data_IF_210455421421
#
_entry.id   IF_210455421421
#
_cell.length_a   1.000
_cell.length_b   1.000
_cell.length_c   1.000
_cell.angle_alpha   90.00
_cell.angle_beta   90.00
_cell.angle_gamma   90.00
#
_symmetry.space_group_name_H-M   'P 1'
#
loop_
_entity.id
_entity.type
_entity.pdbx_description
1 polymer ?
#
# COMPACT_ATOMS: atom_id res chain seq x y z
N UNK A 1 -3.23 -16.50 21.37
CA UNK A 1 -3.35 -15.16 21.81
C UNK A 1 -3.10 -14.00 20.64
N UNK A 2 -3.96 -13.39 20.24
CA UNK A 2 -3.33 -12.36 19.16
C UNK A 2 -2.35 -11.59 19.71
N UNK A 3 -1.45 -11.25 19.18
CA UNK A 3 0.31 -9.83 19.28
C UNK A 3 -0.66 -8.56 19.40
N UNK A 4 -0.09 -7.55 20.84
CA UNK A 4 -0.78 -6.62 20.50
C UNK A 4 0.63 -5.84 20.78
N UNK A 5 0.76 -4.46 20.90
CA UNK A 5 1.72 -3.61 20.79
C UNK A 5 2.72 -3.54 22.00
N UNK A 6 1.96 -3.84 23.33
CA UNK A 6 2.68 -4.12 24.80
C UNK A 6 3.16 -5.14 25.31
N UNK A 7 2.98 -6.27 24.52
CA UNK A 7 2.98 -7.85 24.47
C UNK A 7 4.37 -8.16 23.67
N UNK A 8 4.68 -7.31 22.55
CA UNK A 8 5.58 -7.68 21.32
C UNK A 8 6.77 -7.76 21.19
N UNK A 9 7.61 -7.08 22.49
CA UNK A 9 9.04 -6.65 23.18
C UNK A 9 9.33 -8.95 23.49
N UNK A 10 8.22 -9.01 24.72
CA UNK A 10 8.32 -9.83 25.41
C UNK A 10 7.87 -11.14 24.05
N UNK A 11 7.15 -11.38 23.07
CA UNK A 11 6.87 -11.85 22.70
C UNK A 11 7.57 -12.60 21.33
N UNK A 12 8.85 -11.61 20.95
CA UNK A 12 9.67 -11.93 20.15
C UNK A 12 10.66 -12.02 20.91
N UNK A 13 11.20 -11.80 22.14
CA UNK A 13 12.19 -12.24 23.41
C UNK A 13 11.91 -13.62 23.24
N UNK A 14 10.94 -14.25 23.51
CA UNK A 14 10.16 -15.52 23.27
C UNK A 14 10.81 -16.58 22.33
N UNK A 15 10.54 -16.28 21.29
CA UNK A 15 11.19 -16.46 19.68
C UNK A 15 12.23 -16.50 18.90
N UNK A 16 13.24 -15.40 19.93
CA UNK A 16 14.38 -15.11 19.08
C UNK A 16 15.45 -16.09 18.64
N UNK A 17 15.20 -17.12 19.15
CA UNK A 17 16.33 -18.15 18.56
C UNK A 17 15.35 -19.20 17.52
N UNK A 18 14.62 -19.01 17.49
CA UNK A 18 13.57 -20.36 16.39
C UNK A 18 13.64 -19.21 15.50
N UNK A 19 13.17 -17.65 15.26
CA UNK A 19 13.60 -16.72 14.86
C UNK A 19 14.59 -16.51 13.91
N UNK A 20 15.77 -16.67 14.66
CA UNK A 20 17.33 -16.58 14.39
C UNK A 20 17.68 -18.08 13.25
N UNK A 21 17.16 -18.99 13.75
CA UNK A 21 17.49 -20.31 12.89
C UNK A 21 16.99 -20.22 11.58
N UNK A 22 15.55 -19.88 11.79
CA UNK A 22 14.37 -19.88 10.56
C UNK A 22 15.21 -18.73 9.39
N UNK A 23 15.68 -17.62 9.84
CA UNK A 23 16.30 -17.01 8.82
C UNK A 23 17.64 -17.35 8.18
N UNK A 24 18.18 -17.99 9.15
CA UNK A 24 19.66 -18.66 8.47
C UNK A 24 19.71 -19.70 7.42
N UNK A 25 18.25 -20.50 7.89
CA UNK A 25 17.84 -21.17 6.39
C UNK A 25 17.01 -21.16 5.39
N UNK A 26 16.77 -19.63 5.87
CA UNK A 26 15.60 -18.92 4.35
C UNK A 26 16.76 -18.49 3.84
N UNK A 27 18.21 -18.03 4.50
CA UNK A 27 18.96 -17.25 3.44
C UNK A 27 20.05 -18.33 2.65
N UNK A 28 19.65 -20.04 2.71
CA UNK A 28 20.41 -20.72 1.91
C UNK A 28 19.19 -21.21 1.03
N UNK A 29 18.33 -20.70 1.03
CA UNK A 29 17.51 -21.06 -0.19
C UNK A 29 18.20 -20.55 -1.60
N UNK A 30 17.67 -21.06 -2.69
CA UNK A 30 18.25 -21.06 -4.04
C UNK A 30 17.21 -19.71 -4.50
N UNK A 31 17.99 -18.36 -4.32
CA UNK A 31 17.49 -17.28 -5.53
C UNK A 31 16.63 -17.26 -6.65
N UNK A 32 17.04 -18.30 -7.11
CA UNK A 32 16.45 -18.60 -8.66
C UNK A 32 15.08 -18.51 -8.61
N UNK A 33 14.63 -19.73 -7.57
CA UNK A 33 13.07 -19.89 -7.68
C UNK A 33 12.61 -18.73 -6.92
N UNK A 34 12.82 -17.73 -6.15
CA UNK A 34 12.09 -17.14 -5.50
C UNK A 34 11.20 -16.13 -5.61
N UNK A 35 11.29 -15.64 -7.07
CA UNK A 35 10.55 -14.63 -7.71
C UNK A 35 9.05 -15.73 -8.13
N UNK A 36 9.73 -16.71 -8.44
CA UNK A 36 8.21 -17.73 -8.89
C UNK A 36 7.42 -17.55 -7.51
N UNK A 37 8.00 -18.54 -6.20
CA UNK A 37 7.10 -18.36 -5.24
C UNK A 37 6.72 -17.32 -4.98
N UNK A 38 7.43 -15.79 -4.76
CA UNK A 38 6.25 -15.20 -4.27
C UNK A 38 5.67 -14.10 -5.02
N UNK A 39 5.48 -14.55 -6.62
CA UNK A 39 4.16 -14.26 -6.86
C UNK A 39 3.42 -15.16 -7.00
N UNK A 40 3.23 -16.67 -6.72
CA UNK A 40 2.84 -17.61 -6.09
C UNK A 40 1.88 -17.24 -4.81
N UNK A 41 2.67 -16.69 -3.71
CA UNK A 41 2.10 -16.40 -2.83
C UNK A 41 1.53 -15.54 -2.51
N UNK A 42 1.70 -14.43 -3.44
CA UNK A 42 0.84 -12.85 -3.31
C UNK A 42 -0.28 -12.91 -4.41
N UNK A 43 0.04 -14.14 -5.49
CA UNK A 43 -1.69 -14.26 -5.92
C UNK A 43 -2.56 -14.97 -5.07
N UNK A 44 -1.88 -15.99 -4.14
CA UNK A 44 -2.57 -16.74 -2.77
C UNK A 44 -3.55 -15.99 -1.83
N UNK A 45 -2.26 -14.52 -1.77
CA UNK A 45 -2.98 -14.04 -0.50
C UNK A 45 -3.61 -13.29 -0.89
N UNK A 46 -3.15 -12.20 -2.03
CA UNK A 46 -4.67 -10.91 -2.88
C UNK A 46 -5.91 -12.02 -3.22
N UNK A 47 -5.61 -12.94 -3.23
CA UNK A 47 -7.05 -13.50 -3.84
C UNK A 47 -8.25 -14.03 -2.43
N UNK A 48 -7.80 -13.66 -1.06
CA UNK A 48 -8.37 -13.92 -0.19
C UNK A 48 -8.47 -12.45 0.97
N UNK A 49 -7.51 -11.16 0.39
CA UNK A 49 -7.62 -9.69 1.33
C UNK A 49 -7.95 -8.86 0.32
N UNK A 50 -9.33 -8.32 0.96
CA UNK A 50 -10.29 -7.43 0.37
C UNK A 50 -9.75 -6.35 0.85
N UNK A 51 -9.23 -5.15 0.40
CA UNK A 51 -8.35 -4.09 0.49
C UNK A 51 -9.81 -2.89 1.05
N UNK A 52 -10.78 -2.71 0.91
CA UNK A 52 -12.14 -2.25 1.00
C UNK A 52 -12.40 -2.70 2.31
N UNK A 53 -12.22 -3.94 2.84
CA UNK A 53 -12.77 -4.32 4.23
C UNK A 53 -12.39 -3.33 5.65
N UNK A 54 -10.93 -2.62 5.13
CA UNK A 54 -10.73 -1.92 6.26
C UNK A 54 -10.16 -0.56 5.64
N UNK A 55 -9.94 -0.69 4.50
CA UNK A 55 -9.45 0.67 3.41
C UNK A 55 -8.24 1.78 4.70
N UNK A 56 -7.26 0.78 5.35
CA UNK A 56 -6.68 1.41 6.39
C UNK A 56 -4.98 2.15 5.56
N UNK A 57 -4.81 1.97 4.11
CA UNK A 57 -3.82 2.48 3.46
C UNK A 57 -4.52 3.76 2.68
N UNK A 58 -5.81 3.68 2.15
CA UNK A 58 -6.35 4.69 1.96
C UNK A 58 -6.90 5.74 3.13
N UNK A 59 -6.87 5.50 4.49
CA UNK A 59 -7.09 6.08 5.18
C UNK A 59 -6.03 7.15 6.05
N UNK A 60 -4.76 6.57 6.06
CA UNK A 60 -3.36 7.43 6.90
C UNK A 60 -2.26 7.13 5.96
N UNK A 61 -2.58 6.95 4.51
CA UNK A 61 -1.31 6.96 3.27
C UNK A 61 -1.34 7.80 2.01
N UNK A 62 -0.73 8.82 1.98
CA UNK A 62 -0.61 8.65 0.44
C UNK A 62 -0.07 8.11 -0.40
N UNK A 63 -0.08 7.48 -1.62
CA UNK A 63 0.16 6.66 -2.56
C UNK A 63 0.89 8.38 -2.81
N UNK A 64 2.14 8.04 -4.24
CA UNK A 64 2.69 8.86 -5.16
C UNK A 64 2.32 8.88 -6.21
N UNK A 65 2.06 9.60 -6.86
CA UNK A 65 1.80 9.99 -7.92
C UNK A 65 2.68 10.45 -9.25
N UNK A 66 2.85 9.84 -10.00
CA UNK A 66 3.50 9.96 -11.65
C UNK A 66 2.79 10.50 -12.27
N UNK A 67 3.43 11.67 -13.60
CA UNK A 67 2.30 12.30 -14.52
C UNK A 67 1.38 11.56 -15.12
N UNK A 68 1.75 10.11 -15.63
CA UNK A 68 0.88 9.30 -16.15
C UNK A 68 0.04 9.09 -15.50
N UNK A 69 -0.04 8.45 -14.19
CA UNK A 69 -1.24 8.59 -13.09
C UNK A 69 -2.26 9.80 -12.72
N UNK A 70 -1.33 10.96 -12.96
CA UNK A 70 -2.27 12.57 -13.02
C UNK A 70 -2.63 12.64 -14.22
N UNK A 71 -2.63 12.43 -15.61
CA UNK A 71 -3.16 12.62 -16.73
C UNK A 71 -4.60 11.59 -16.69
N UNK A 72 -4.08 10.48 -16.29
CA UNK A 72 -5.20 9.22 -16.53
C UNK A 72 -6.85 9.91 -15.48
N UNK A 73 -6.24 10.34 -14.46
CA UNK A 73 -6.73 10.48 -13.44
C UNK A 73 -7.81 11.74 -13.54
N UNK A 74 -7.18 12.39 -14.32
CA UNK A 74 -7.38 13.95 -14.26
C UNK A 74 -9.31 13.82 -15.36
N UNK A 75 -8.32 12.94 -16.24
CA UNK A 75 -8.70 13.03 -17.67
C UNK A 75 -10.26 12.38 -16.95
N UNK A 76 -10.29 10.69 -16.33
CA UNK A 76 -11.45 10.12 -16.22
C UNK A 76 -12.50 11.69 -14.85
N UNK A 77 -11.84 12.41 -14.10
CA UNK A 77 -12.40 13.33 -13.52
C UNK A 77 -12.63 14.39 -14.26
N UNK A 78 -12.60 14.23 -15.39
CA UNK A 78 -12.96 15.52 -16.75
C UNK A 78 -12.42 16.77 -16.40
N UNK A 79 -10.89 16.97 -15.54
CA UNK A 79 -10.72 18.14 -15.38
C UNK A 79 -9.00 18.39 -16.18
N UNK A 80 -8.28 19.80 -16.01
CA UNK A 80 -6.95 19.56 -16.37
C UNK A 80 -6.07 19.31 -14.98
N UNK A 81 -5.08 18.51 -15.95
CA UNK A 81 -4.32 18.22 -14.80
C UNK A 81 -3.19 19.21 -14.00
N UNK A 82 -3.13 20.42 -14.33
CA UNK A 82 -2.98 21.18 -13.46
C UNK A 82 -4.20 21.58 -12.43
N UNK A 83 -5.50 21.61 -12.59
CA UNK A 83 -6.26 21.98 -11.67
C UNK A 83 -6.23 20.63 -10.62
N UNK A 84 -5.86 19.41 -11.67
CA UNK A 84 -5.78 17.84 -10.67
C UNK A 84 -4.82 18.31 -9.25
N UNK A 85 -3.50 18.71 -9.75
CA UNK A 85 -2.34 18.87 -8.60
C UNK A 85 -2.63 19.88 -7.39
N UNK A 86 -3.05 21.27 -8.18
CA UNK A 86 -3.56 21.84 -7.42
C UNK A 86 -4.64 22.03 -6.18
N UNK A 87 -5.64 20.99 -6.80
CA UNK A 87 -7.01 20.82 -5.68
C UNK A 87 -6.27 19.92 -5.12
N UNK A 88 -5.62 18.19 -5.64
CA UNK A 88 -5.46 17.41 -4.71
C UNK A 88 -4.00 16.77 -4.46
N UNK A 89 -2.77 17.61 -5.40
CA UNK A 89 -1.85 17.07 -4.46
C UNK A 89 -0.66 18.32 -4.31
N UNK A 90 0.49 17.54 -3.95
CA UNK A 90 1.62 18.64 -3.47
C UNK A 90 2.86 17.99 -3.92
N UNK A 91 3.93 18.92 -3.60
CA UNK A 91 5.31 17.90 -3.44
C UNK A 91 6.06 17.87 -2.02
N UNK A 92 6.16 16.73 -1.70
CA UNK A 92 6.82 16.39 -0.27
C UNK A 92 8.56 16.91 -0.36
N UNK A 93 9.08 16.27 0.83
CA UNK A 93 10.27 16.62 1.03
C UNK A 93 11.13 15.76 0.78
N UNK A 94 10.96 14.62 -0.51
CA UNK A 94 11.28 13.95 -0.82
C UNK A 94 11.19 13.95 -2.42
N UNK A 95 10.75 15.28 -3.35
CA UNK A 95 10.82 15.49 -4.15
C UNK A 95 9.11 14.70 -4.50
N UNK A 96 8.17 14.01 -4.06
CA UNK A 96 6.95 13.15 -4.79
C UNK A 96 6.10 13.93 -4.98
N UNK A 97 5.05 13.55 -5.94
CA UNK A 97 3.99 13.87 -5.92
C UNK A 97 3.11 13.38 -4.92
N UNK A 98 2.31 13.71 -4.07
CA UNK A 98 1.49 12.76 -2.94
C UNK A 98 0.38 13.68 -2.32
N UNK A 99 -1.01 13.44 -1.94
CA UNK A 99 -2.07 14.06 -1.48
C UNK A 99 -2.03 15.46 -0.85
N UNK A 100 -2.30 16.23 -0.56
CA UNK A 100 -2.51 17.50 0.45
C UNK A 100 -3.52 16.56 1.62
N UNK A 101 -4.09 15.75 1.60
CA UNK A 101 -4.81 15.17 2.93
C UNK A 101 -5.34 14.13 3.04
N UNK A 102 -5.65 13.80 4.42
CA UNK A 102 -5.75 12.45 4.48
C UNK A 102 -7.51 12.59 5.49
N UNK A 103 -8.12 11.38 5.40
CA UNK A 103 -8.34 9.95 4.34
C UNK A 103 -8.04 10.39 2.87
N UNK A 104 -7.98 9.66 1.92
CA UNK A 104 -7.72 9.91 0.71
C UNK A 104 -9.17 10.79 -0.15
N UNK A 105 -9.20 11.47 -0.92
CA UNK A 105 -10.38 12.14 -1.30
C UNK A 105 -10.85 11.40 -2.07
N UNK A 106 -10.80 10.44 -2.59
CA UNK A 106 -11.15 9.30 -3.58
C UNK A 106 -12.10 8.36 -3.00
N UNK A 107 -12.04 8.64 -1.70
CA UNK A 107 -12.13 6.89 -0.78
C UNK A 107 -13.81 8.00 -0.12
N UNK A 108 -14.49 6.75 -0.49
CA UNK A 108 -15.89 6.71 0.69
C UNK A 108 -15.75 6.25 1.43
N UNK A 109 -15.99 6.89 2.63
CA UNK A 109 -15.66 6.87 4.02
C UNK A 109 -17.21 5.91 4.48
N UNK A 110 -18.06 5.71 3.87
CA UNK A 110 -19.40 4.86 4.18
C UNK A 110 -19.35 3.69 4.31
N UNK A 111 -18.73 2.87 2.80
CA UNK A 111 -18.38 1.40 2.12
C UNK A 111 -16.87 1.55 2.17
N UNK A 112 -15.84 2.28 2.05
CA UNK A 112 -14.59 2.27 2.07
C UNK A 112 -14.25 2.01 0.39
N UNK A 113 -15.48 2.20 -0.73
CA UNK A 113 -15.05 2.20 -1.87
C UNK A 113 -14.20 3.15 -2.21
N UNK A 114 -13.79 3.10 -3.75
CA UNK A 114 -12.78 4.37 -4.19
C UNK A 114 -13.37 4.83 -5.45
N UNK A 115 -13.70 5.72 -5.46
CA UNK A 115 -14.78 6.55 -6.96
C UNK A 115 -13.46 6.73 -8.04
N UNK A 116 -12.22 6.47 -7.94
CA UNK A 116 -11.14 6.32 -8.96
C UNK A 116 -10.60 4.84 -8.72
N UNK A 117 -11.47 3.89 -8.53
CA UNK A 117 -10.76 2.65 -8.63
C UNK A 117 -9.96 2.09 -9.73
N UNK A 118 -10.70 1.87 -10.87
CA UNK A 118 -10.08 1.48 -11.85
C UNK A 118 -8.93 2.32 -12.65
N UNK A 119 -8.76 3.70 -12.13
CA UNK A 119 -8.07 4.43 -12.53
C UNK A 119 -6.38 5.43 -12.00
N UNK A 120 -7.12 4.27 -10.71
CA UNK A 120 -5.91 4.82 -9.24
C UNK A 120 -4.58 4.47 -9.36
N UNK A 121 -3.58 5.24 -8.94
CA UNK A 121 -2.28 5.54 -9.04
C UNK A 121 -1.84 3.89 -8.88
N UNK A 122 -0.54 3.80 -9.72
CA UNK A 122 0.39 2.41 -9.61
C UNK A 122 0.57 2.31 -8.48
N UNK A 123 0.88 3.27 -7.32
CA UNK A 123 1.27 3.17 -6.46
C UNK A 123 0.36 2.62 -5.26
N UNK A 124 -1.39 2.45 -5.55
CA UNK A 124 -2.38 1.67 -4.33
C UNK A 124 -2.71 0.39 -4.83
#
# INVERSE_FOLDING_TARGET
>A
MRATPENLSQLAGNTKSETKKYFARLKKKNPKQLDGLMQELHTEEFSRINCVSCANCCKTTSPIFIDKDINRIARFLRMKEQQFIETYLYRDEDGFMVLQQEPCPFLDLDDNTCVIYEVRPKAC
#
